data_IF_781426261272
#
_entry.id   IF_781426261272
#
_cell.length_a   1.000
_cell.length_b   1.000
_cell.length_c   1.000
_cell.angle_alpha   90.00
_cell.angle_beta   90.00
_cell.angle_gamma   90.00
#
_symmetry.space_group_name_H-M   'P 1'
#
loop_
_entity.id
_entity.type
_entity.pdbx_description
1 polymer ?
#
# COMPACT_ATOMS: atom_id res chain seq x y z
N UNK A 1 13.15 24.81 -32.05
CA UNK A 1 11.70 24.07 -31.74
C UNK A 1 11.88 22.81 -30.93
N UNK A 2 11.22 23.49 -29.58
CA UNK A 2 12.46 22.43 -28.56
C UNK A 2 10.93 21.04 -29.04
N UNK A 3 11.38 20.06 -29.27
CA UNK A 3 10.47 18.86 -29.50
C UNK A 3 9.64 18.10 -27.70
N UNK A 4 8.73 18.50 -27.32
CA UNK A 4 8.09 18.16 -26.52
C UNK A 4 7.64 16.67 -26.45
N UNK A 5 8.87 15.75 -25.62
CA UNK A 5 8.38 14.36 -25.52
C UNK A 5 7.25 14.40 -24.64
N UNK A 6 6.06 14.89 -24.75
CA UNK A 6 5.14 14.15 -24.02
C UNK A 6 4.38 12.86 -24.13
N UNK A 7 4.65 11.67 -22.97
CA UNK A 7 4.11 10.56 -22.65
C UNK A 7 2.90 10.64 -22.65
N UNK A 8 2.24 10.21 -23.92
CA UNK A 8 0.83 9.90 -23.63
C UNK A 8 0.50 8.75 -23.22
N UNK A 9 -0.41 8.88 -22.74
CA UNK A 9 -0.97 7.60 -21.78
C UNK A 9 -2.16 6.69 -22.55
N UNK A 10 -1.63 5.52 -23.09
CA UNK A 10 -2.49 5.04 -24.01
C UNK A 10 -3.78 4.42 -22.95
N UNK A 11 -4.58 4.50 -22.76
CA UNK A 11 -5.73 4.01 -22.02
C UNK A 11 -5.48 2.96 -21.03
N UNK A 12 -5.67 3.81 -19.69
CA UNK A 12 -6.30 2.84 -18.72
C UNK A 12 -7.28 3.46 -17.37
N UNK A 13 -8.43 2.85 -16.99
CA UNK A 13 -9.45 3.64 -16.48
C UNK A 13 -8.65 3.51 -14.81
N UNK A 14 -7.91 4.10 -14.98
CA UNK A 14 -7.30 4.50 -13.26
C UNK A 14 -6.87 5.92 -13.39
N UNK A 15 -7.50 6.60 -12.84
CA UNK A 15 -6.84 7.95 -12.36
C UNK A 15 -5.90 7.83 -11.60
N UNK A 16 -4.98 7.15 -11.53
CA UNK A 16 -3.51 7.74 -10.29
C UNK A 16 -3.55 8.98 -10.39
N UNK A 17 -4.24 9.62 -9.26
CA UNK A 17 -4.29 11.29 -9.19
C UNK A 17 -2.92 11.10 -9.12
N UNK A 18 -2.14 12.02 -9.68
CA UNK A 18 -0.48 12.52 -9.71
C UNK A 18 -0.25 13.04 -8.33
N UNK A 19 0.06 12.45 -7.44
CA UNK A 19 0.83 13.63 -6.20
C UNK A 19 2.26 14.17 -6.87
N UNK A 20 1.61 15.62 -6.94
CA UNK A 20 2.64 16.58 -7.08
C UNK A 20 3.15 16.83 -6.17
N UNK A 21 4.39 16.48 -5.64
CA UNK A 21 5.51 16.92 -5.16
C UNK A 21 6.48 17.95 -5.52
N UNK A 22 6.34 19.02 -4.43
CA UNK A 22 7.09 20.47 -4.85
C UNK A 22 8.48 20.11 -4.39
N UNK A 23 9.69 20.21 -5.24
CA UNK A 23 10.69 19.96 -5.39
C UNK A 23 11.63 20.76 -4.29
N UNK A 24 10.55 22.04 -3.86
CA UNK A 24 11.45 22.57 -2.44
C UNK A 24 11.25 22.42 -1.48
N UNK A 25 10.44 21.66 -1.59
CA UNK A 25 9.89 20.76 0.04
C UNK A 25 11.18 19.53 0.10
N UNK A 26 11.80 19.05 -0.99
CA UNK A 26 12.88 17.85 -1.22
C UNK A 26 14.44 18.79 -0.34
N UNK A 27 14.68 20.34 -0.10
CA UNK A 27 15.61 20.53 0.55
C UNK A 27 15.77 20.63 1.92
N UNK A 28 14.34 20.76 1.96
CA UNK A 28 14.20 20.62 4.14
C UNK A 28 14.28 18.67 4.26
N UNK A 29 14.39 17.78 3.18
CA UNK A 29 14.77 16.52 3.32
C UNK A 29 16.11 16.21 3.05
N UNK A 30 17.17 17.35 3.49
CA UNK A 30 18.66 17.18 3.88
C UNK A 30 18.39 16.91 5.09
N UNK A 31 17.87 16.56 6.01
CA UNK A 31 17.71 16.72 7.46
C UNK A 31 17.38 14.96 7.31
N UNK A 32 16.32 14.39 6.27
CA UNK A 32 15.80 13.35 6.38
C UNK A 32 16.50 12.38 5.83
N UNK A 33 17.37 12.66 4.97
CA UNK A 33 18.27 11.44 4.16
C UNK A 33 20.02 11.99 4.65
N UNK A 34 19.85 11.52 6.34
CA UNK A 34 20.77 11.83 7.10
C UNK A 34 20.90 11.07 8.13
N UNK A 35 22.31 10.09 8.34
CA UNK A 35 22.17 9.21 9.48
C UNK A 35 21.46 8.50 10.32
N UNK A 36 21.48 7.32 10.38
CA UNK A 36 20.96 6.09 11.23
C UNK A 36 21.20 6.50 12.53
N UNK A 37 20.53 6.86 13.33
CA UNK A 37 20.16 6.68 14.71
C UNK A 37 20.22 5.90 15.28
N UNK A 38 21.23 4.95 15.49
CA UNK A 38 20.69 4.01 16.32
C UNK A 38 20.01 3.66 17.91
N UNK A 39 18.61 4.28 17.70
CA UNK A 39 17.70 4.06 18.38
C UNK A 39 17.71 3.24 19.28
N UNK A 40 18.55 1.41 18.83
CA UNK A 40 18.08 0.16 19.99
C UNK A 40 16.87 0.49 19.29
N UNK A 41 15.93 0.75 18.57
CA UNK A 41 14.81 -0.28 17.92
C UNK A 41 14.93 -0.92 16.91
N UNK A 42 14.20 -2.02 17.01
CA UNK A 42 13.68 -2.52 15.26
C UNK A 42 13.30 -1.74 13.72
N UNK A 43 14.50 -1.31 13.10
CA UNK A 43 13.90 -0.47 12.04
C UNK A 43 13.65 -1.64 10.72
N UNK A 44 12.82 -1.10 9.97
CA UNK A 44 12.00 -2.08 9.01
C UNK A 44 12.78 -0.79 7.37
N UNK A 45 13.32 -1.83 6.79
CA UNK A 45 13.35 -1.35 5.47
C UNK A 45 12.34 -1.53 4.60
N UNK A 46 11.22 -0.45 3.58
CA UNK A 46 10.47 -0.79 2.87
C UNK A 46 10.94 -0.57 1.77
N UNK A 47 10.76 -1.26 1.08
CA UNK A 47 10.72 -0.41 -0.89
C UNK A 47 9.70 -0.45 -1.73
N UNK A 48 9.82 -0.44 -2.84
CA UNK A 48 8.36 -0.21 -3.72
C UNK A 48 7.65 -1.45 -3.92
N UNK A 49 8.05 -2.94 -3.73
CA UNK A 49 7.62 -4.32 -3.64
C UNK A 49 7.57 -4.73 -2.50
N UNK A 50 7.33 -3.76 -0.96
CA UNK A 50 7.14 -5.01 0.05
C UNK A 50 5.72 -5.68 0.01
N UNK A 51 6.12 -6.85 0.39
CA UNK A 51 4.71 -7.51 0.00
C UNK A 51 3.78 -7.20 1.83
N UNK A 52 4.00 -6.25 2.48
CA UNK A 52 3.13 -5.79 3.26
C UNK A 52 2.41 -4.96 2.80
N UNK A 53 2.61 -4.30 2.00
CA UNK A 53 1.87 -3.01 1.39
C UNK A 53 1.10 -3.58 0.76
N UNK A 54 0.76 -4.41 0.02
CA UNK A 54 0.37 -5.45 -1.06
C UNK A 54 -1.09 -5.73 -0.23
N UNK A 55 -0.48 -6.49 1.18
CA UNK A 55 -1.45 -7.19 1.87
C UNK A 55 -2.30 -6.25 2.89
N UNK A 56 -1.73 -5.04 3.12
CA UNK A 56 -2.33 -3.78 4.02
C UNK A 56 -3.54 -2.58 2.75
N UNK A 57 -3.53 -3.18 1.37
CA UNK A 57 -4.46 -2.61 0.61
C UNK A 57 -3.82 -1.71 -0.08
N UNK A 58 -2.43 -0.81 0.21
CA UNK A 58 -1.76 0.37 0.13
C UNK A 58 -0.43 -0.02 -0.62
N UNK A 59 0.14 1.13 -0.85
CA UNK A 59 1.38 1.19 -1.99
C UNK A 59 2.47 2.18 -1.72
N UNK A 60 3.75 2.12 -1.59
CA UNK A 60 4.78 2.61 -1.65
C UNK A 60 4.46 3.92 -1.80
N UNK A 61 4.21 4.49 -2.71
CA UNK A 61 3.72 6.17 -3.05
C UNK A 61 2.86 6.59 -2.02
N UNK A 62 1.74 5.63 -1.24
CA UNK A 62 1.06 6.42 -0.24
C UNK A 62 1.83 6.53 1.04
N UNK A 63 3.14 5.42 1.57
CA UNK A 63 4.05 5.65 2.02
C UNK A 63 4.68 6.74 2.10
N UNK A 64 5.29 6.82 1.35
CA UNK A 64 6.32 8.00 1.02
C UNK A 64 5.38 9.37 1.11
N UNK A 65 4.20 9.68 0.44
CA UNK A 65 3.29 10.46 0.99
C UNK A 65 3.31 10.78 2.06
N UNK A 66 2.87 9.97 3.14
CA UNK A 66 2.53 9.92 4.49
C UNK A 66 4.00 10.22 5.39
N UNK A 67 4.89 9.42 4.60
CA UNK A 67 6.56 10.32 5.51
C UNK A 67 7.17 11.59 4.93
N UNK A 68 6.50 12.32 3.75
CA UNK A 68 6.81 13.66 3.39
C UNK A 68 5.96 14.39 3.94
N UNK A 69 4.67 14.09 4.16
CA UNK A 69 3.53 14.95 5.13
C UNK A 69 3.74 15.02 6.94
N UNK A 70 4.92 14.53 7.47
CA UNK A 70 5.42 13.98 8.36
C UNK A 70 4.33 13.59 9.40
N UNK A 71 3.08 12.82 8.59
CA UNK A 71 2.19 11.97 9.12
C UNK A 71 3.26 10.50 10.07
N UNK A 72 3.70 9.57 9.51
CA UNK A 72 4.47 8.87 9.53
C UNK A 72 6.35 9.37 9.75
N UNK A 73 7.32 9.13 11.05
CA UNK A 73 8.60 8.88 11.45
C UNK A 73 9.26 8.57 10.32
N UNK A 74 9.53 8.50 9.22
CA UNK A 74 10.79 7.88 8.47
C UNK A 74 12.00 8.27 7.32
N UNK A 75 13.14 7.73 7.19
CA UNK A 75 13.86 8.29 6.45
C UNK A 75 14.13 7.57 5.21
N UNK A 76 14.10 8.66 3.86
CA UNK A 76 14.26 8.70 2.63
C UNK A 76 15.56 7.19 2.82
N UNK A 77 16.21 6.53 1.91
CA UNK A 77 17.60 5.48 1.58
C UNK A 77 17.59 5.71 0.67
N UNK A 78 18.14 6.09 0.01
CA UNK A 78 18.77 5.93 -1.95
C UNK A 78 19.63 5.42 -2.27
N UNK A 79 19.33 3.98 -2.83
CA UNK A 79 20.66 3.05 -3.08
C UNK A 79 20.41 3.08 -4.46
N UNK A 80 22.18 3.06 -5.18
CA UNK A 80 21.88 3.34 -6.58
C UNK A 80 21.06 2.92 -7.21
N UNK A 81 20.22 1.78 -7.18
CA UNK A 81 19.42 1.40 -7.90
C UNK A 81 17.58 1.28 -7.32
N UNK A 82 17.44 1.77 -6.05
CA UNK A 82 16.28 1.94 -5.67
C UNK A 82 16.30 2.94 -4.53
N UNK A 83 14.83 3.51 -4.42
CA UNK A 83 14.45 4.60 -3.22
C UNK A 83 13.92 3.35 -2.12
N UNK A 84 14.43 3.55 -1.20
CA UNK A 84 13.79 2.76 0.31
C UNK A 84 13.11 3.88 1.38
N UNK A 85 12.15 3.13 2.30
CA UNK A 85 11.91 4.20 3.62
C UNK A 85 11.88 2.97 4.53
N UNK A 86 13.33 3.40 5.80
CA UNK A 86 13.41 2.81 7.04
C UNK A 86 12.29 3.78 7.98
N UNK A 87 11.93 2.69 8.57
CA UNK A 87 11.02 3.68 9.58
C UNK A 87 11.17 2.19 10.86
N UNK A 88 10.97 2.86 11.93
CA UNK A 88 10.19 1.98 13.39
C UNK A 88 9.58 1.28 12.76
N UNK A 89 9.79 -0.59 13.49
CA UNK A 89 8.74 -1.38 12.66
C UNK A 89 7.70 -1.38 13.61
N UNK A 90 7.32 -0.87 14.42
CA UNK A 90 5.96 -0.54 15.26
C UNK A 90 5.07 0.75 15.20
N UNK A 91 6.29 1.51 14.58
CA UNK A 91 5.57 2.63 13.58
C UNK A 91 5.02 2.07 12.46
N UNK A 92 5.60 1.47 11.39
CA UNK A 92 4.93 1.17 10.29
C UNK A 92 4.15 0.04 10.65
N UNK A 93 3.90 -0.84 11.51
CA UNK A 93 2.72 -2.17 11.75
C UNK A 93 1.75 -1.25 12.42
N UNK A 94 1.75 -0.03 13.00
CA UNK A 94 0.38 0.75 13.41
C UNK A 94 -0.11 1.41 12.13
N UNK A 95 0.62 2.34 11.28
CA UNK A 95 0.48 2.70 10.24
C UNK A 95 -0.62 1.75 9.26
N UNK A 96 0.32 0.91 8.84
CA UNK A 96 -0.29 -0.56 7.96
C UNK A 96 -1.30 -1.06 8.28
N UNK A 97 -1.44 -1.66 9.79
CA UNK A 97 -2.93 -1.85 10.28
C UNK A 97 -4.13 -0.64 10.42
N UNK A 98 -3.81 0.48 10.30
CA UNK A 98 -4.42 1.70 10.53
C UNK A 98 -5.16 1.89 8.31
N UNK A 99 -4.13 1.89 7.65
CA UNK A 99 -4.59 1.84 6.43
C UNK A 99 -5.80 0.56 6.01
N UNK A 100 -4.90 -0.60 6.35
CA UNK A 100 -5.82 -1.60 6.13
C UNK A 100 -7.23 -1.87 6.43
N UNK A 101 -7.55 -1.42 7.73
CA UNK A 101 -8.94 -1.02 8.69
C UNK A 101 -9.76 0.44 7.83
N UNK A 102 -8.84 1.21 7.28
CA UNK A 102 -9.44 1.96 6.34
C UNK A 102 -10.32 2.03 5.57
N UNK A 103 -9.57 1.01 4.34
CA UNK A 103 -9.61 0.26 3.63
C UNK A 103 -10.80 -0.83 3.32
N UNK A 104 -10.72 -1.48 4.67
CA UNK A 104 -12.03 -2.16 4.97
C UNK A 104 -12.75 -1.50 5.53
N UNK A 105 -13.26 -0.80 5.68
CA UNK A 105 -14.51 0.43 5.81
C UNK A 105 -15.71 -0.06 5.68
N UNK A 106 -15.75 -0.38 4.09
CA UNK A 106 -16.44 -0.54 3.09
C UNK A 106 -16.20 -2.34 2.22
N UNK A 107 -17.15 -2.20 1.25
CA UNK A 107 -16.79 -3.45 0.56
C UNK A 107 -15.64 -3.01 -0.63
N UNK A 108 -14.73 -4.47 -0.78
CA UNK A 108 -13.32 -4.00 -1.24
C UNK A 108 -13.48 -5.13 -2.71
N UNK A 109 -12.99 -4.39 -3.88
CA UNK A 109 -12.76 -5.07 -5.05
C UNK A 109 -11.97 -6.38 -5.36
N UNK A 110 -12.82 -7.68 -5.73
CA UNK A 110 -12.20 -8.78 -5.57
C UNK A 110 -10.92 -8.31 -6.83
N UNK A 111 -10.63 -8.00 -7.43
CA UNK A 111 -8.53 -7.60 -7.93
C UNK A 111 -8.20 -7.05 -7.04
N UNK A 112 -8.79 -6.01 -6.33
CA UNK A 112 -7.75 -5.72 -5.00
C UNK A 112 -7.24 -6.97 -3.88
N UNK A 113 -8.17 -7.65 -4.00
CA UNK A 113 -8.00 -8.94 -2.54
C UNK A 113 -7.05 -9.77 -3.68
N UNK A 114 -7.47 -9.84 -4.66
CA UNK A 114 -6.53 -11.01 -5.29
C UNK A 114 -4.50 -10.66 -5.47
N UNK A 115 -4.74 -9.63 -5.79
CA UNK A 115 -4.00 -8.90 -5.52
C UNK A 115 -2.86 -8.38 -4.23
N UNK A 116 -3.74 -8.24 -3.11
CA UNK A 116 -2.90 -8.60 -1.84
C UNK A 116 -2.55 -9.62 -1.76
N UNK A 117 -3.35 -10.90 -1.82
CA UNK A 117 -3.58 -12.09 -1.43
C UNK A 117 -2.29 -13.04 -2.67
N UNK A 118 -2.05 -11.96 -3.40
CA UNK A 118 -1.19 -12.81 -4.41
C UNK A 118 -1.83 -14.20 -4.99
N UNK A 119 -3.30 -14.35 -4.87
CA UNK A 119 -3.99 -15.04 -5.55
C UNK A 119 -4.76 -14.90 -7.02
N UNK A 120 -5.16 -15.87 -7.65
CA UNK A 120 -6.25 -15.98 -8.81
C UNK A 120 -7.89 -16.15 -8.56
N UNK A 121 -8.57 -15.94 -9.10
CA UNK A 121 -9.97 -15.95 -9.10
C UNK A 121 -10.31 -17.23 -9.15
N UNK A 122 -10.03 -18.21 -8.62
CA UNK A 122 -10.27 -19.85 -8.16
C UNK A 122 -9.43 -20.18 -6.99
N UNK A 123 -8.22 -19.52 -6.37
CA UNK A 123 -8.15 -19.52 -5.37
C UNK A 123 -8.97 -18.39 -4.13
N UNK A 124 -9.61 -17.21 -4.61
CA UNK A 124 -10.70 -16.34 -3.68
C UNK A 124 -11.69 -16.71 -3.92
N UNK A 125 -12.16 -17.65 -4.91
CA UNK A 125 -13.61 -18.55 -4.70
C UNK A 125 -13.60 -19.89 -3.61
N UNK A 126 -12.40 -20.14 -3.64
CA UNK A 126 -11.92 -21.39 -2.56
C UNK A 126 -12.13 -21.01 -1.22
N UNK A 127 -11.90 -19.60 -1.11
CA UNK A 127 -11.64 -18.68 0.29
C UNK A 127 -13.73 -18.56 0.40
N UNK A 128 -14.03 -17.92 -0.57
CA UNK A 128 -15.37 -17.62 -0.45
C UNK A 128 -15.77 -18.85 0.01
N UNK A 129 -16.14 -20.28 -0.73
CA UNK A 129 -17.06 -21.57 -1.06
C UNK A 129 -16.55 -21.88 0.42
N UNK A 130 -15.32 -21.54 1.39
CA UNK A 130 -14.90 -22.22 2.46
C UNK A 130 -15.18 -21.28 3.80
N UNK A 131 -16.30 -20.14 3.37
CA UNK A 131 -16.85 -19.15 4.43
C UNK A 131 -15.27 -18.41 5.42
N UNK A 132 -14.07 -18.32 4.73
CA UNK A 132 -12.94 -17.62 5.24
C UNK A 132 -13.44 -15.93 4.50
N UNK A 133 -13.72 -15.62 3.14
CA UNK A 133 -14.47 -14.46 2.88
C UNK A 133 -15.74 -14.34 2.63
N UNK A 134 -16.16 -12.87 3.09
CA UNK A 134 -17.61 -12.69 2.20
C UNK A 134 -18.03 -11.95 0.95
N UNK A 135 -18.29 -12.48 -0.21
CA UNK A 135 -18.76 -12.01 -1.03
C UNK A 135 -20.33 -11.18 -0.88
N UNK A 136 -19.87 -10.16 -1.10
CA UNK A 136 -21.58 -8.94 -2.00
C UNK A 136 -21.86 -9.45 -2.99
N UNK A 137 -22.89 -10.67 -2.81
CA UNK A 137 -23.51 -10.17 -4.11
C UNK A 137 -24.86 -9.28 -4.47
N UNK A 138 -24.36 -9.08 -5.72
CA UNK A 138 -25.26 -7.70 -6.14
C UNK A 138 -25.89 -7.88 -7.43
N UNK A 139 -27.16 -7.88 -7.45
CA UNK A 139 -28.47 -7.90 -8.47
C UNK A 139 -28.06 -7.41 -9.88
N UNK A 140 -27.60 -8.17 -10.75
CA UNK A 140 -27.15 -7.49 -12.11
C UNK A 140 -26.41 -6.38 -12.54
N UNK A 141 -25.10 -6.70 -12.75
CA UNK A 141 -24.24 -5.54 -12.96
C UNK A 141 -22.40 -5.99 -12.89
N UNK A 142 -22.21 -6.52 -12.61
CA UNK A 142 -20.96 -7.66 -12.68
C UNK A 142 -19.52 -7.10 -12.13
N UNK A 143 -19.80 -6.51 -10.69
CA UNK A 143 -18.58 -6.53 -9.85
C UNK A 143 -18.79 -7.23 -8.73
N UNK A 144 -17.96 -8.57 -8.39
CA UNK A 144 -18.02 -9.10 -7.25
C UNK A 144 -16.86 -8.77 -6.35
N UNK A 145 -18.15 -8.22 -5.57
CA UNK A 145 -17.09 -7.56 -4.53
C UNK A 145 -16.38 -8.22 -3.22
N UNK A 146 -15.77 -8.09 -2.23
CA UNK A 146 -15.57 -8.77 -0.69
C UNK A 146 -15.71 -7.87 0.26
N UNK A 147 -16.37 -8.11 1.13
CA UNK A 147 -16.97 -7.28 2.34
C UNK A 147 -15.78 -7.45 3.07
N UNK A 148 -15.87 -6.48 3.41
CA UNK A 148 -13.90 -5.84 3.81
C UNK A 148 -14.28 -5.94 4.90
N UNK A 149 -14.79 -5.77 5.91
CA UNK A 149 -14.53 -7.00 7.66
C UNK A 149 -14.76 -8.02 7.57
N UNK A 150 -15.00 -9.14 6.48
CA UNK A 150 -14.24 -10.77 6.22
C UNK A 150 -13.22 -10.27 5.37
N UNK A 151 -12.56 -9.75 5.00
CA UNK A 151 -11.38 -9.37 4.24
C UNK A 151 -10.14 -9.23 5.93
N UNK A 152 -10.56 -8.05 6.59
CA UNK A 152 -9.93 -8.05 7.86
C UNK A 152 -9.78 -8.98 9.08
N UNK A 153 -10.66 -9.80 9.33
CA UNK A 153 -10.57 -10.71 10.17
C UNK A 153 -9.74 -11.54 9.43
N UNK A 154 -9.98 -12.07 7.79
CA UNK A 154 -8.85 -12.98 7.54
C UNK A 154 -7.26 -12.61 7.77
N UNK A 155 -7.12 -11.40 7.31
CA UNK A 155 -5.60 -10.94 7.69
C UNK A 155 -5.51 -10.99 9.12
N UNK A 156 -6.49 -10.62 10.05
CA UNK A 156 -5.55 -10.64 11.46
C UNK A 156 -5.26 -12.16 11.77
N UNK A 157 -6.55 -12.79 11.18
CA UNK A 157 -6.30 -14.34 11.52
C UNK A 157 -4.86 -14.83 11.04
N UNK A 158 -4.61 -14.70 9.55
CA UNK A 158 -2.80 -14.46 9.33
C UNK A 158 -1.81 -14.70 10.79
N UNK A 159 -2.08 -13.37 11.32
CA UNK A 159 -1.42 -12.85 11.98
C UNK A 159 -0.85 -13.17 13.28
N UNK A 160 -2.20 -14.00 13.70
CA UNK A 160 -2.09 -14.72 15.16
C UNK A 160 -1.70 -15.98 15.14
N UNK A 161 -0.91 -16.53 13.89
CA UNK A 161 -0.07 -17.94 14.50
C UNK A 161 1.13 -17.75 14.01
#
# INVERSE_FOLDING_TARGET
CLDCRCITPLNSTHVVRQQIFDIRDLAVLSEVLGQKKDSGAASALVSMNDVRLDRNLTSFGRLLAAVWSREIKGHLFWSADALSIEIDESTLDNWLGAELRGQCSGNLECYRVMAALHCGKSKLMSLVSAGRLECVDWVRGGRDQIVGASYLAYVESLAGH
#
